data_IF_017198762622
#
_entry.id   IF_017198762622
#
_cell.length_a   1.000
_cell.length_b   1.000
_cell.length_c   1.000
_cell.angle_alpha   90.00
_cell.angle_beta   90.00
_cell.angle_gamma   90.00
#
_symmetry.space_group_name_H-M   'P 1'
#
loop_
_entity.id
_entity.type
_entity.pdbx_description
1 polymer ?
#
# COMPACT_ATOMS: atom_id res chain seq x y z
N UNK A 1 -6.19 -22.85 -7.28
CA UNK A 1 -6.07 -21.78 -6.97
C UNK A 1 -5.04 -20.82 -7.72
N UNK A 2 -4.99 -20.10 -8.81
CA UNK A 2 -4.53 -19.19 -9.60
C UNK A 2 -4.11 -17.87 -9.05
N UNK A 3 -2.62 -17.43 -8.58
CA UNK A 3 -2.63 -16.28 -8.47
C UNK A 3 -1.79 -15.55 -9.00
N UNK A 4 -2.02 -13.89 -9.72
CA UNK A 4 -1.48 -13.13 -10.29
C UNK A 4 -0.71 -12.21 -9.43
N UNK A 5 0.22 -11.94 -10.47
CA UNK A 5 1.25 -10.76 -9.39
C UNK A 5 1.65 -9.48 -10.65
N UNK A 6 0.94 -8.67 -10.09
CA UNK A 6 0.78 -7.48 -11.56
C UNK A 6 1.99 -6.36 -10.97
N UNK A 7 2.99 -5.61 -11.74
CA UNK A 7 3.35 -4.92 -11.58
C UNK A 7 3.51 -3.77 -12.50
N UNK A 8 3.00 -3.01 -12.36
CA UNK A 8 2.87 -1.88 -12.75
C UNK A 8 3.37 -0.63 -13.02
N UNK A 9 4.00 -0.66 -14.02
CA UNK A 9 4.94 0.59 -14.64
C UNK A 9 4.86 1.58 -15.63
N UNK A 10 3.85 2.05 -15.06
CA UNK A 10 2.82 3.52 -16.17
C UNK A 10 2.11 2.84 -17.05
N UNK A 11 2.44 3.36 -18.49
CA UNK A 11 1.34 2.47 -19.39
C UNK A 11 1.90 0.95 -19.64
N UNK A 12 2.32 -0.17 -18.77
CA UNK A 12 2.37 -1.58 -18.99
C UNK A 12 2.45 -1.95 -17.71
N UNK A 13 1.66 -3.35 -17.94
CA UNK A 13 1.60 -4.16 -16.15
C UNK A 13 2.87 -5.39 -16.53
N UNK A 14 3.74 -5.82 -16.29
CA UNK A 14 4.59 -7.18 -16.23
C UNK A 14 3.71 -7.91 -15.58
N UNK A 15 3.55 -8.92 -15.65
CA UNK A 15 2.88 -9.86 -14.78
C UNK A 15 3.18 -11.13 -14.60
N UNK A 16 3.27 -12.28 -13.28
CA UNK A 16 3.38 -13.43 -13.22
C UNK A 16 2.01 -14.00 -12.94
N UNK A 17 1.38 -15.06 -13.43
CA UNK A 17 1.03 -15.72 -12.52
C UNK A 17 1.02 -17.54 -12.51
N UNK A 18 0.94 -17.61 -11.10
CA UNK A 18 1.23 -18.93 -10.22
C UNK A 18 -0.32 -19.82 -9.89
N UNK A 19 0.18 -20.94 -10.21
CA UNK A 19 -1.02 -22.10 -10.18
C UNK A 19 -0.68 -23.65 -10.12
N UNK A 20 -1.07 -24.16 -11.21
CA UNK A 20 -1.41 -25.64 -12.15
C UNK A 20 0.27 -25.16 -13.39
N UNK A 21 -0.13 -23.96 -13.92
CA UNK A 21 1.13 -23.68 -14.83
C UNK A 21 1.74 -22.48 -14.38
N UNK A 22 3.00 -22.00 -14.93
CA UNK A 22 3.91 -20.85 -14.61
C UNK A 22 3.42 -19.94 -15.78
N UNK A 23 2.74 -18.73 -15.55
CA UNK A 23 2.74 -18.07 -16.84
C UNK A 23 3.30 -16.65 -16.23
N UNK A 24 4.36 -16.01 -17.09
CA UNK A 24 4.78 -14.89 -17.26
C UNK A 24 4.63 -13.88 -18.59
N UNK A 25 4.84 -12.48 -18.45
CA UNK A 25 4.04 -11.40 -19.39
C UNK A 25 3.80 -10.30 -19.72
N UNK A 26 3.97 -9.35 -20.58
CA UNK A 26 3.74 -7.97 -20.36
C UNK A 26 2.15 -7.30 -21.47
N UNK A 27 1.64 -6.60 -20.87
CA UNK A 27 0.28 -5.98 -21.41
C UNK A 27 0.39 -5.01 -20.95
N UNK A 28 -0.27 -3.99 -21.66
CA UNK A 28 -0.64 -2.43 -21.85
C UNK A 28 -1.89 -2.50 -21.13
N UNK A 29 -1.71 -1.23 -19.79
CA UNK A 29 -2.61 -1.36 -18.84
C UNK A 29 -4.79 -1.35 -19.53
N UNK A 30 -4.23 -0.23 -20.90
CA UNK A 30 -5.98 -0.48 -21.93
C UNK A 30 -5.89 -1.68 -21.48
N UNK A 31 -5.42 -3.35 -21.53
CA UNK A 31 -6.13 -4.06 -21.74
C UNK A 31 -6.26 -5.03 -20.19
N UNK A 32 -6.33 -4.14 -19.57
CA UNK A 32 -6.35 -5.10 -18.42
C UNK A 32 -7.64 -5.74 -18.05
N UNK A 33 -8.71 -4.89 -18.50
CA UNK A 33 -10.05 -5.58 -18.31
C UNK A 33 -10.41 -7.11 -19.30
N UNK A 34 -9.90 -7.22 -20.34
CA UNK A 34 -9.87 -8.28 -21.13
C UNK A 34 -8.62 -9.53 -20.80
N UNK A 35 -7.47 -8.82 -20.09
CA UNK A 35 -7.26 -9.82 -20.06
C UNK A 35 -7.43 -10.47 -18.57
N UNK A 36 -8.19 -9.88 -17.30
CA UNK A 36 -8.75 -9.92 -16.29
C UNK A 36 -10.06 -11.54 -16.28
N UNK A 37 -10.73 -10.76 -17.33
CA UNK A 37 -12.13 -11.59 -18.03
C UNK A 37 -11.50 -12.78 -18.11
N UNK A 38 -10.34 -12.86 -19.16
CA UNK A 38 -10.16 -14.12 -19.92
C UNK A 38 -9.04 -14.98 -18.87
N UNK A 39 -8.23 -14.69 -18.02
CA UNK A 39 -7.08 -15.10 -17.11
C UNK A 39 -8.11 -16.00 -15.53
N UNK A 40 -9.65 -15.09 -15.22
CA UNK A 40 -10.05 -15.88 -14.18
C UNK A 40 -9.37 -15.86 -13.39
N UNK A 41 -8.63 -15.12 -12.47
CA UNK A 41 -7.42 -15.26 -11.35
C UNK A 41 -8.58 -15.43 -10.32
N UNK A 42 -8.13 -16.37 -8.98
CA UNK A 42 -8.66 -16.34 -7.77
C UNK A 42 -8.23 -14.99 -6.75
N UNK A 43 -7.07 -14.63 -7.10
CA UNK A 43 -6.37 -13.81 -6.27
C UNK A 43 -5.00 -12.97 -7.21
N UNK A 44 -5.53 -11.83 -6.90
CA UNK A 44 -4.81 -10.65 -7.65
C UNK A 44 -4.05 -9.98 -6.79
N UNK A 45 -2.37 -10.07 -6.80
CA UNK A 45 -1.28 -8.84 -5.91
C UNK A 45 -0.97 -8.00 -6.86
N UNK A 46 -1.38 -6.61 -6.85
CA UNK A 46 -0.69 -5.78 -7.18
C UNK A 46 0.41 -4.62 -6.91
N UNK A 47 1.29 -4.73 -7.59
CA UNK A 47 2.51 -4.00 -7.05
C UNK A 47 2.86 -2.57 -8.13
N UNK A 48 2.50 -1.84 -7.24
CA UNK A 48 2.95 -0.20 -7.91
C UNK A 48 3.88 0.59 -7.50
N UNK A 49 4.93 0.14 -8.94
CA UNK A 49 6.26 1.13 -8.79
C UNK A 49 6.20 2.82 -8.29
N UNK A 50 6.51 2.83 -7.48
CA UNK A 50 6.78 3.99 -7.02
C UNK A 50 5.59 5.28 -6.83
N UNK A 51 4.77 4.42 -5.47
CA UNK A 51 3.68 5.49 -5.47
C UNK A 51 4.23 6.92 -4.92
N UNK A 52 3.63 8.00 -4.85
CA UNK A 52 4.43 8.90 -3.87
C UNK A 52 3.53 8.91 -2.98
N UNK A 53 4.80 8.11 -2.59
CA UNK A 53 5.13 8.14 -0.58
C UNK A 53 5.45 8.44 0.35
N UNK A 54 4.23 9.08 1.17
CA UNK A 54 4.78 10.23 2.38
C UNK A 54 4.69 9.13 2.98
N UNK A 55 6.19 9.24 3.74
CA UNK A 55 6.98 8.38 5.08
C UNK A 55 6.99 9.65 6.36
N UNK A 56 6.75 9.19 7.23
CA UNK A 56 6.55 9.90 8.67
C UNK A 56 7.01 8.65 9.81
N UNK A 57 7.90 9.48 10.95
CA UNK A 57 8.01 8.59 11.76
C UNK A 57 7.62 9.07 12.95
N UNK A 58 6.49 8.47 13.95
CA UNK A 58 6.37 9.18 15.32
C UNK A 58 6.51 9.00 16.00
N UNK A 59 7.06 9.39 17.61
CA UNK A 59 7.36 8.41 18.89
C UNK A 59 6.54 8.58 19.62
N UNK A 60 5.35 7.80 20.57
CA UNK A 60 4.78 8.20 21.65
C UNK A 60 5.77 7.55 22.86
N UNK A 61 5.25 8.39 23.79
CA UNK A 61 5.83 8.10 25.35
C UNK A 61 4.75 6.73 26.13
N UNK A 62 4.37 6.12 25.40
CA UNK A 62 3.84 4.86 25.80
C UNK A 62 3.41 3.89 24.99
N UNK A 63 2.52 2.73 25.44
CA UNK A 63 2.69 1.65 24.31
C UNK A 63 1.25 0.98 24.29
N UNK A 64 0.45 2.33 24.79
CA UNK A 64 -0.89 1.60 24.36
C UNK A 64 -1.84 1.45 22.74
N UNK A 65 -1.63 0.87 22.05
CA UNK A 65 -1.95 0.96 20.71
C UNK A 65 -3.08 2.09 20.52
N UNK A 66 -4.32 1.31 21.62
CA UNK A 66 -5.33 2.24 21.46
C UNK A 66 -5.19 3.60 21.91
N UNK A 67 -4.33 3.88 22.71
CA UNK A 67 -4.39 5.86 22.97
C UNK A 67 -3.41 6.19 21.73
N UNK A 68 -2.25 5.62 20.86
CA UNK A 68 -1.79 5.70 19.82
C UNK A 68 -2.82 6.29 18.79
N UNK A 69 -3.60 5.03 18.37
CA UNK A 69 -4.84 5.47 17.01
C UNK A 69 -5.87 6.71 17.47
N UNK A 70 -5.84 7.21 18.86
CA UNK A 70 -6.54 7.77 19.06
C UNK A 70 -6.04 9.68 18.98
N UNK A 71 -5.28 9.68 19.32
CA UNK A 71 -3.66 10.21 19.42
C UNK A 71 -3.25 10.85 17.53
N UNK A 72 -3.12 9.73 16.39
CA UNK A 72 -2.31 9.47 15.76
C UNK A 72 -2.84 10.62 14.99
N UNK A 73 -3.83 11.30 14.23
CA UNK A 73 -4.48 11.54 13.66
C UNK A 73 -3.94 13.22 13.79
N UNK A 74 -4.67 13.66 14.87
CA UNK A 74 -4.00 15.19 15.32
C UNK A 74 -2.86 15.37 15.23
N UNK A 75 -1.74 14.31 15.46
CA UNK A 75 -0.36 14.18 15.50
C UNK A 75 0.08 14.29 13.82
N UNK A 76 -0.84 13.84 13.21
CA UNK A 76 -0.45 13.93 11.42
C UNK A 76 -0.82 14.77 10.64
N UNK A 77 -2.11 15.66 11.33
CA UNK A 77 -2.47 17.08 10.81
C UNK A 77 -1.51 17.88 10.38
N UNK A 78 -0.63 17.85 11.21
CA UNK A 78 0.48 19.30 11.39
C UNK A 78 1.45 18.69 10.41
N UNK A 79 2.03 17.56 10.02
CA UNK A 79 3.28 17.07 9.26
C UNK A 79 2.86 16.41 7.80
N UNK A 80 1.74 16.38 7.21
CA UNK A 80 1.00 16.18 5.73
C UNK A 80 1.14 17.66 5.13
N UNK A 81 1.16 16.89 3.74
CA UNK A 81 1.48 18.42 2.74
C UNK A 81 -0.25 18.51 2.46
N UNK A 82 -1.31 17.27 2.67
CA UNK A 82 -3.06 17.94 2.67
C UNK A 82 -3.55 17.52 3.89
N UNK A 83 -4.81 17.42 3.95
CA UNK A 83 -5.84 16.85 4.56
C UNK A 83 -5.02 15.22 4.69
N UNK A 84 -5.21 14.53 6.03
CA UNK A 84 -4.95 12.93 6.28
C UNK A 84 -5.92 12.08 5.00
N UNK A 85 -7.25 12.96 5.50
CA UNK A 85 -8.40 12.19 4.59
C UNK A 85 -8.38 11.99 3.16
N UNK A 86 -6.90 12.60 2.80
CA UNK A 86 -6.93 12.56 1.38
C UNK A 86 -5.97 11.14 0.76
N UNK A 87 -5.14 10.43 1.81
CA UNK A 87 -4.02 9.54 1.76
C UNK A 87 -4.94 7.92 2.60
N UNK A 88 -4.51 6.92 1.80
CA UNK A 88 -4.42 5.60 2.40
C UNK A 88 -3.07 5.34 3.57
N UNK A 89 -3.42 4.65 4.68
CA UNK A 89 -2.32 4.86 5.26
C UNK A 89 -2.23 3.17 5.70
N UNK A 90 -0.69 3.02 6.12
CA UNK A 90 -0.62 1.86 6.42
C UNK A 90 0.61 2.07 7.84
N UNK A 91 0.47 1.37 8.86
CA UNK A 91 0.91 1.64 10.15
C UNK A 91 1.99 0.69 10.51
N UNK A 92 3.32 0.93 10.53
CA UNK A 92 4.09 -0.31 11.03
C UNK A 92 4.24 0.57 12.88
N UNK A 93 4.54 -0.56 14.03
CA UNK A 93 4.65 -0.37 15.08
C UNK A 93 5.85 -1.10 16.01
N UNK A 94 6.90 -0.38 16.33
CA UNK A 94 7.81 -0.82 17.04
C UNK A 94 8.09 -0.34 18.41
N UNK A 95 8.63 -1.26 19.20
CA UNK A 95 8.13 -0.85 20.61
C UNK A 95 10.17 -1.21 21.02
N UNK A 96 10.72 -0.15 20.67
CA UNK A 96 12.62 -0.74 20.91
C UNK A 96 12.52 -0.55 22.70
N UNK A 97 11.76 0.50 23.60
CA UNK A 97 12.14 0.24 25.15
C UNK A 97 11.00 0.09 25.94
N UNK A 98 10.87 -0.19 27.07
CA UNK A 98 9.99 -0.40 28.01
C UNK A 98 8.27 0.63 28.06
N UNK A 99 8.64 1.62 27.71
CA UNK A 99 7.96 2.63 27.47
C UNK A 99 7.76 3.88 26.31
N UNK A 100 8.10 3.18 25.22
CA UNK A 100 8.09 4.09 24.30
C UNK A 100 7.90 3.03 23.12
N UNK A 101 7.12 3.89 22.07
CA UNK A 101 6.35 3.07 20.46
C UNK A 101 6.59 4.21 19.77
N UNK A 102 7.58 3.40 18.64
CA UNK A 102 7.92 3.93 17.41
C UNK A 102 6.37 3.61 16.30
N UNK A 103 5.81 5.01 15.85
CA UNK A 103 5.00 4.39 14.68
C UNK A 103 5.64 4.78 13.07
N UNK A 104 5.78 3.96 12.20
CA UNK A 104 6.23 4.23 10.89
C UNK A 104 4.73 3.97 9.75
N UNK A 105 4.66 5.84 9.82
CA UNK A 105 3.15 5.59 9.31
C UNK A 105 3.95 5.95 7.53
N UNK A 106 3.07 5.12 6.79
CA UNK A 106 3.17 4.76 5.27
C UNK A 106 1.70 5.58 4.62
N UNK A 107 1.99 6.69 3.76
CA UNK A 107 0.26 7.14 3.29
C UNK A 107 0.98 7.45 1.74
N UNK A 108 0.15 7.28 0.97
CA UNK A 108 -0.26 6.88 -0.67
C UNK A 108 -1.36 8.53 -0.70
N UNK A 109 -1.15 9.04 -1.07
CA UNK A 109 -2.86 10.01 -1.77
C UNK A 109 -3.42 9.20 -2.52
N UNK A 110 -5.04 9.81 -2.73
CA UNK A 110 -5.68 9.32 -3.34
C UNK A 110 -6.10 9.64 -4.69
N UNK A 111 -5.50 10.58 -5.24
CA UNK A 111 -5.13 11.18 -6.47
C UNK A 111 -4.04 10.19 -7.38
N UNK A 112 -3.59 9.30 -6.70
CA UNK A 112 -3.23 8.41 -7.37
C UNK A 112 -3.80 7.15 -8.03
N UNK A 113 -5.06 6.97 -7.37
CA UNK A 113 -6.12 6.17 -8.16
C UNK A 113 -7.40 7.00 -9.04
N UNK A 114 -7.42 8.26 -9.05
CA UNK A 114 -8.02 8.58 -10.09
C UNK A 114 -7.21 8.86 -11.29
#
# INVERSE_FOLDING_TARGET
MSVGIFYWLGEKIVYRITGVDTEAGEFNVDEIEAFLEKKRLDVLNVIISKPQLVFRRMEFPFRSRRKINMVMPSEMEDTFPESIDRFFFSFDFAQPEKNRTIVNVYAIPFTLLD
#
